data_IF_394532214446
#
_entry.id   IF_394532214446
#
_cell.length_a   1.000
_cell.length_b   1.000
_cell.length_c   1.000
_cell.angle_alpha   90.00
_cell.angle_beta   90.00
_cell.angle_gamma   90.00
#
_symmetry.space_group_name_H-M   'P 1'
#
loop_
_entity.id
_entity.type
_entity.pdbx_description
1 polymer ?
#
# COMPACT_ATOMS: atom_id res chain seq x y z
N UNK A 1 9.82 -5.31 4.13
CA UNK A 1 9.38 -4.80 2.69
C UNK A 1 7.58 -4.79 1.94
N UNK A 2 7.67 -4.25 1.09
CA UNK A 2 6.35 -4.49 0.41
C UNK A 2 6.46 -4.59 -0.86
N UNK A 3 5.82 -5.91 -1.10
CA UNK A 3 5.54 -6.80 -2.74
C UNK A 3 4.34 -5.68 -3.39
N UNK A 4 4.39 -4.97 -4.43
CA UNK A 4 3.12 -4.11 -5.47
C UNK A 4 3.93 -4.58 -6.70
N UNK A 5 2.56 -4.08 -7.60
CA UNK A 5 2.67 -4.17 -8.92
C UNK A 5 2.63 -2.57 -9.51
N UNK A 6 3.34 -2.52 -11.02
CA UNK A 6 3.29 -1.14 -11.33
C UNK A 6 3.36 -1.76 -12.82
N UNK A 7 3.01 -1.04 -13.73
CA UNK A 7 3.10 -0.95 -15.19
C UNK A 7 4.14 -1.18 -15.65
N UNK A 8 5.32 -1.81 -15.04
CA UNK A 8 6.85 -2.05 -15.02
C UNK A 8 7.23 -3.36 -14.61
N UNK A 9 5.63 -4.01 -13.99
CA UNK A 9 6.02 -5.16 -13.11
C UNK A 9 6.28 -5.34 -11.68
N UNK A 10 6.33 -6.35 -11.14
CA UNK A 10 6.61 -6.55 -9.88
C UNK A 10 8.01 -5.64 -9.13
N UNK A 11 7.72 -5.20 -8.16
CA UNK A 11 8.45 -4.17 -7.07
C UNK A 11 8.57 -4.36 -5.90
N UNK A 12 10.00 -4.20 -5.31
CA UNK A 12 9.98 -4.54 -3.66
C UNK A 12 11.09 -3.72 -3.09
N UNK A 13 10.36 -2.90 -2.30
CA UNK A 13 10.71 -1.77 -1.76
C UNK A 13 9.82 -1.54 -0.23
N UNK A 14 11.10 -0.65 0.80
CA UNK A 14 10.39 -0.65 1.81
C UNK A 14 9.19 0.71 2.10
N UNK A 15 8.84 0.39 2.55
CA UNK A 15 7.62 1.05 2.84
C UNK A 15 8.36 2.51 4.21
N UNK A 16 7.75 3.68 3.72
CA UNK A 16 8.45 4.87 4.17
C UNK A 16 7.36 5.89 4.12
N UNK A 17 6.51 5.71 4.46
CA UNK A 17 5.11 6.99 4.80
C UNK A 17 3.93 6.87 3.61
N UNK A 18 3.33 8.40 3.83
CA UNK A 18 2.50 8.35 3.62
C UNK A 18 2.30 9.25 2.64
N UNK A 19 1.28 9.20 1.06
CA UNK A 19 1.29 9.89 -0.14
C UNK A 19 -0.37 10.62 -0.06
N UNK A 20 -0.97 11.63 -0.31
CA UNK A 20 -2.34 12.28 -0.05
C UNK A 20 -2.57 12.03 -1.32
N UNK A 21 -4.07 11.22 -1.50
CA UNK A 21 -4.35 11.18 -2.85
C UNK A 21 -5.39 12.70 -3.45
N UNK A 22 -5.43 13.87 -2.57
CA UNK A 22 -5.34 14.96 -3.07
C UNK A 22 -4.11 15.75 -3.76
N UNK A 23 -2.78 15.13 -3.85
CA UNK A 23 -1.84 15.97 -4.12
C UNK A 23 -1.16 14.82 -5.65
N UNK A 24 -2.11 13.73 -5.67
CA UNK A 24 -1.69 12.76 -6.20
C UNK A 24 -0.76 12.83 -8.27
N UNK A 25 -1.56 13.79 -8.44
CA UNK A 25 -0.88 14.35 -9.75
C UNK A 25 -0.17 15.33 -9.59
N UNK A 26 0.52 15.80 -8.56
CA UNK A 26 1.61 16.66 -8.04
C UNK A 26 2.68 15.47 -8.28
N UNK A 27 2.45 14.67 -7.29
CA UNK A 27 3.30 13.24 -7.23
C UNK A 27 3.93 12.16 -8.45
N UNK A 28 2.85 12.31 -9.32
CA UNK A 28 2.99 12.02 -11.05
C UNK A 28 3.50 12.68 -11.57
N UNK A 29 3.88 14.26 -11.79
CA UNK A 29 4.27 15.30 -12.32
C UNK A 29 6.00 15.33 -11.69
N UNK A 30 5.99 14.71 -10.40
CA UNK A 30 7.31 14.55 -10.10
C UNK A 30 8.51 12.80 -10.01
N UNK A 31 7.35 12.56 -11.46
CA UNK A 31 8.04 11.05 -11.64
C UNK A 31 7.21 10.14 -10.64
N UNK A 32 6.71 9.94 -10.04
CA UNK A 32 6.53 8.65 -9.16
C UNK A 32 5.21 8.15 -9.89
N UNK A 33 5.39 6.58 -9.46
CA UNK A 33 4.93 5.59 -10.50
C UNK A 33 4.08 4.77 -9.68
N UNK A 34 2.81 5.02 -10.12
CA UNK A 34 1.75 4.49 -9.36
C UNK A 34 1.52 2.84 -8.89
N UNK A 35 1.58 2.05 -7.94
CA UNK A 35 1.43 0.79 -7.71
C UNK A 35 -0.11 0.54 -6.73
N UNK A 36 -0.25 -0.90 -7.48
CA UNK A 36 -1.54 -1.83 -6.62
C UNK A 36 -0.33 -2.62 -5.41
N UNK A 37 -0.75 -2.54 -4.26
CA UNK A 37 -0.42 -3.34 -3.37
C UNK A 37 -1.64 -3.80 -3.11
N UNK A 38 -1.00 -5.54 -3.00
CA UNK A 38 -2.25 -6.74 -2.73
C UNK A 38 -1.74 -6.63 -1.32
N UNK A 39 -2.81 -6.49 -0.35
CA UNK A 39 -3.28 -7.17 1.13
C UNK A 39 -4.50 -7.32 1.57
N UNK A 40 -4.12 -9.04 2.47
CA UNK A 40 -5.80 -9.27 2.82
C UNK A 40 -6.04 -8.26 3.94
N UNK A 41 -5.55 -7.47 4.78
CA UNK A 41 -6.16 -6.50 5.39
C UNK A 41 -5.12 -5.46 5.92
N UNK A 42 -5.85 -4.11 6.36
CA UNK A 42 -5.02 -2.90 6.59
C UNK A 42 -4.84 -3.12 8.39
N UNK A 43 -4.37 -1.95 8.81
CA UNK A 43 -4.28 -1.29 10.39
C UNK A 43 -4.19 -0.13 10.14
N UNK A 44 -5.08 0.57 11.03
CA UNK A 44 -4.98 2.25 11.35
C UNK A 44 -4.64 2.17 12.90
N UNK A 45 -3.80 3.45 13.13
CA UNK A 45 -4.13 3.74 14.84
C UNK A 45 -4.41 4.31 15.40
N UNK A 46 -5.05 4.20 16.00
CA UNK A 46 -6.18 5.04 16.72
C UNK A 46 -5.93 5.81 17.29
N UNK A 47 -6.09 7.65 17.15
CA UNK A 47 -5.53 8.83 17.61
C UNK A 47 -5.39 9.10 19.11
N UNK A 48 -6.96 8.56 19.59
CA UNK A 48 -7.40 8.56 21.29
C UNK A 48 -7.00 7.14 21.44
N UNK A 49 -6.54 6.10 21.59
CA UNK A 49 -6.22 4.87 22.09
C UNK A 49 -5.28 5.01 21.82
N UNK A 50 -4.22 4.92 20.54
CA UNK A 50 -3.12 4.49 20.35
C UNK A 50 -3.13 2.61 20.04
N UNK A 51 -4.23 2.90 20.17
CA UNK A 51 -4.50 0.87 19.64
C UNK A 51 -4.29 0.78 18.04
N UNK A 52 -3.98 -0.19 17.32
CA UNK A 52 -4.38 -0.59 15.96
C UNK A 52 -5.52 -1.03 15.98
N UNK A 53 -6.23 -1.01 15.18
CA UNK A 53 -7.75 -1.05 14.52
C UNK A 53 -7.76 -1.84 13.36
N UNK A 54 -7.86 -3.09 12.79
CA UNK A 54 -7.50 -3.60 11.98
C UNK A 54 -9.11 -3.41 10.93
N UNK A 55 -8.65 -4.01 9.77
CA UNK A 55 -9.68 -4.01 8.53
C UNK A 55 -9.80 -5.17 7.65
N UNK A 56 -10.52 -5.57 6.71
CA UNK A 56 -10.35 -6.36 5.93
C UNK A 56 -9.71 -5.44 4.53
N UNK A 57 -9.14 -5.58 3.58
CA UNK A 57 -8.88 -5.51 2.28
C UNK A 57 -9.90 -6.06 1.82
N UNK A 58 -11.37 -5.58 0.75
CA UNK A 58 -12.29 -6.27 -0.42
C UNK A 58 -11.39 -7.07 -1.19
N UNK A 59 -11.46 -8.17 -1.58
CA UNK A 59 -10.98 -9.11 -2.42
C UNK A 59 -10.52 -8.59 -3.91
N UNK A 60 -11.09 -7.65 -4.48
CA UNK A 60 -11.63 -7.01 -5.47
C UNK A 60 -10.96 -5.66 -5.68
N UNK A 61 -10.48 -5.52 -4.52
CA UNK A 61 -9.42 -4.11 -4.30
C UNK A 61 -7.85 -4.42 -3.89
N UNK A 62 -7.21 -3.30 -4.32
CA UNK A 62 -5.82 -3.08 -3.30
C UNK A 62 -5.69 -1.79 -3.01
N UNK A 63 -4.61 -1.86 -2.00
CA UNK A 63 -3.81 -0.15 -1.21
C UNK A 63 -3.41 0.17 -2.45
N UNK A 64 -3.52 1.45 -2.66
CA UNK A 64 -2.96 2.07 -3.63
C UNK A 64 -1.28 2.49 -3.12
N UNK A 65 -0.14 2.63 -3.82
CA UNK A 65 0.84 3.07 -3.40
C UNK A 65 1.27 3.84 -4.27
N UNK A 66 2.23 4.78 -4.38
CA UNK A 66 3.55 5.25 -5.28
C UNK A 66 4.65 5.11 -4.84
N UNK A 67 5.86 5.05 -5.82
CA UNK A 67 7.38 4.71 -5.85
C UNK A 67 7.73 6.22 -6.35
N UNK A 68 8.63 7.22 -5.95
CA UNK A 68 9.20 8.18 -6.60
C UNK A 68 10.44 7.85 -7.17
N UNK A 69 10.59 7.42 -8.40
CA UNK A 69 11.87 6.77 -9.01
C UNK A 69 12.66 8.05 -8.85
N UNK A 70 12.55 9.30 -9.01
CA UNK A 70 13.59 10.10 -9.06
C UNK A 70 14.23 10.21 -7.83
N UNK A 71 13.95 9.78 -6.73
CA UNK A 71 14.62 9.75 -5.63
C UNK A 71 15.15 9.09 -5.01
N UNK A 72 16.65 9.66 -5.10
CA UNK A 72 18.06 8.47 -4.37
C UNK A 72 17.83 7.16 -3.71
N UNK A 73 16.75 7.53 -2.87
CA UNK A 73 15.83 6.41 -1.90
C UNK A 73 14.45 6.22 -2.42
N UNK A 74 14.57 4.58 -3.21
CA UNK A 74 12.93 4.17 -3.78
C UNK A 74 12.68 4.01 -2.33
N UNK A 75 11.56 4.57 -2.13
CA UNK A 75 10.63 4.42 -0.70
C UNK A 75 9.52 4.45 -1.79
N UNK A 76 8.71 3.18 -0.98
CA UNK A 76 7.04 3.14 -1.23
C UNK A 76 6.63 4.23 -0.57
N UNK A 77 5.60 4.96 -0.78
CA UNK A 77 4.14 5.41 0.16
C UNK A 77 3.14 4.78 -0.22
N UNK A 78 2.37 4.54 0.82
CA UNK A 78 0.61 3.98 0.80
C UNK A 78 0.01 5.98 0.51
N UNK A 79 -0.73 5.87 -0.61
CA UNK A 79 -1.61 6.63 -0.93
C UNK A 79 -3.29 6.72 0.01
N UNK A 80 -3.37 7.97 0.68
CA UNK A 80 -4.39 7.51 1.82
C UNK A 80 -5.22 8.78 0.86
N UNK A 81 -6.90 8.84 1.59
CA UNK A 81 -7.87 9.82 1.26
C UNK A 81 -8.09 10.40 2.54
N UNK A 82 -9.71 10.79 2.54
CA UNK A 82 -9.49 11.60 3.67
C UNK A 82 -10.92 10.15 4.78
N UNK A 83 -10.68 10.64 5.34
CA UNK A 83 -11.37 9.34 6.54
C UNK A 83 -13.46 9.40 6.10
N UNK A 84 -14.11 8.84 5.93
CA UNK A 84 -15.48 9.26 5.88
C UNK A 84 -15.97 9.30 7.32
N UNK A 85 -17.10 10.20 7.82
CA UNK A 85 -17.43 10.09 8.71
C UNK A 85 -17.61 8.58 9.50
N UNK A 86 -17.93 7.38 9.24
CA UNK A 86 -18.07 6.27 9.61
C UNK A 86 -16.75 5.72 10.02
N UNK A 87 -16.21 5.82 9.34
CA UNK A 87 -14.54 5.72 9.48
C UNK A 87 -13.73 6.67 10.55
N UNK A 88 -13.68 7.60 10.87
CA UNK A 88 -13.71 8.57 11.83
C UNK A 88 -14.42 8.27 12.96
N UNK A 89 -15.61 7.95 13.37
CA UNK A 89 -16.05 6.91 14.29
C UNK A 89 -15.38 5.54 14.58
N UNK A 90 -15.25 4.83 13.66
CA UNK A 90 -14.69 3.60 14.29
C UNK A 90 -13.42 3.46 14.57
N UNK A 91 -12.35 3.87 13.54
CA UNK A 91 -10.72 4.26 13.75
C UNK A 91 -10.47 5.32 14.87
N UNK A 92 -11.00 6.42 14.62
CA UNK A 92 -10.30 7.53 15.41
C UNK A 92 -8.97 7.91 14.57
N UNK A 93 -9.12 8.20 13.13
CA UNK A 93 -7.79 8.50 12.33
C UNK A 93 -8.82 9.04 11.26
N UNK A 94 -7.99 10.29 10.87
CA UNK A 94 -8.76 11.02 9.78
C UNK A 94 -8.53 11.24 8.26
N UNK A 95 -7.37 9.83 8.01
CA UNK A 95 -7.17 9.32 6.79
C UNK A 95 -6.99 8.04 6.82
N UNK A 96 -7.45 7.10 5.85
CA UNK A 96 -7.67 5.93 5.39
C UNK A 96 -6.73 5.67 3.97
N UNK A 97 -6.51 4.80 3.87
CA UNK A 97 -5.27 3.82 3.11
C UNK A 97 -6.27 4.16 1.25
N UNK A 98 -5.91 4.34 0.75
CA UNK A 98 -7.23 4.55 -0.74
C UNK A 98 -7.20 2.85 -1.15
N UNK A 99 -8.25 2.13 -0.68
CA UNK A 99 -8.53 1.38 -1.75
C UNK A 99 -9.28 1.60 -2.92
N UNK A 100 -8.89 0.96 -4.28
CA UNK A 100 -9.14 0.74 -5.57
C UNK A 100 -9.23 -0.24 -6.07
N UNK A 101 -9.74 -0.56 -7.58
CA UNK A 101 -9.48 -1.42 -8.87
C UNK A 101 -8.22 -1.41 -8.84
N UNK A 102 -7.51 -2.91 -8.95
CA UNK A 102 -6.23 -3.20 -9.10
C UNK A 102 -6.32 -2.48 -11.13
N UNK A 103 -4.63 -1.25 -11.40
CA UNK A 103 -4.47 -0.87 -12.50
C UNK A 103 -3.68 -2.11 -13.12
N UNK A 104 -3.07 -2.75 -12.88
CA UNK A 104 -2.19 -3.58 -13.39
C UNK A 104 -2.25 -4.77 -12.66
N UNK A 105 -3.47 -5.58 -12.50
CA UNK A 105 -4.10 -7.12 -12.61
C UNK A 105 -3.76 -7.21 -11.46
N UNK A 106 -4.05 -8.73 -11.36
CA UNK A 106 -3.78 -9.35 -9.69
C UNK A 106 -2.48 -10.10 -9.47
N UNK A 107 -2.14 -9.62 -8.59
CA UNK A 107 -0.30 -10.41 -8.22
C UNK A 107 -0.76 -12.02 -8.58
N UNK A 108 0.11 -13.17 -8.98
CA UNK A 108 -0.09 -14.40 -9.02
C UNK A 108 -0.24 -14.75 -7.60
N UNK A 109 -1.05 -15.59 -6.78
CA UNK A 109 -1.36 -15.96 -5.54
C UNK A 109 -0.06 -16.04 -4.60
N UNK A 110 0.55 -15.09 -3.39
CA UNK A 110 1.71 -15.19 -2.58
C UNK A 110 1.69 -17.59 -2.55
N UNK A 111 2.68 -18.65 -3.36
CA UNK A 111 2.94 -19.26 -2.79
C UNK A 111 3.34 -19.52 -1.74
N UNK A 112 2.71 -20.25 -1.13
CA UNK A 112 3.37 -20.63 0.32
C UNK A 112 4.26 -21.97 0.37
N UNK A 113 5.49 -21.44 0.51
CA UNK A 113 6.87 -22.52 0.16
C UNK A 113 7.13 -22.43 -0.44
N UNK A 114 8.32 -21.99 -0.73
CA UNK A 114 9.70 -22.28 -1.11
C UNK A 114 10.38 -21.37 -1.00
N UNK A 115 11.26 -22.04 0.51
CA UNK A 115 12.30 -21.51 0.67
C UNK A 115 13.07 -22.75 -0.11
N UNK A 116 14.34 -22.12 -0.38
CA UNK A 116 15.27 -22.79 -1.40
C UNK A 116 16.03 -23.53 -0.01
N UNK A 117 15.68 -25.03 0.38
CA UNK A 117 16.88 -26.00 1.20
C UNK A 117 17.60 -25.67 0.39
N UNK A 118 18.90 -24.98 1.22
CA UNK A 118 20.46 -25.20 0.15
C UNK A 118 20.55 -26.00 0.96
N UNK A 119 21.87 -27.22 -0.22
CA UNK A 119 22.66 -28.01 0.13
C UNK A 119 22.44 -28.78 1.24
N UNK A 120 22.08 -30.02 0.75
CA UNK A 120 22.77 -31.47 1.51
C UNK A 120 24.02 -31.04 1.11
N UNK A 121 25.03 -31.31 2.21
CA UNK A 121 26.11 -31.69 2.79
C UNK A 121 25.98 -32.59 3.59
#
# INVERSE_FOLDING_TARGET
MITARSQRGIVNHVWAGFARHEILDWWRNQGAMLLDIHAGSFAERSDQTRRLIWDLVPENRVIRGVLHIQSPNLLIKIVTRAATSLEVERFHHPRMPLLAEPLFGVNPPEVEGQYPIEGLF
#
